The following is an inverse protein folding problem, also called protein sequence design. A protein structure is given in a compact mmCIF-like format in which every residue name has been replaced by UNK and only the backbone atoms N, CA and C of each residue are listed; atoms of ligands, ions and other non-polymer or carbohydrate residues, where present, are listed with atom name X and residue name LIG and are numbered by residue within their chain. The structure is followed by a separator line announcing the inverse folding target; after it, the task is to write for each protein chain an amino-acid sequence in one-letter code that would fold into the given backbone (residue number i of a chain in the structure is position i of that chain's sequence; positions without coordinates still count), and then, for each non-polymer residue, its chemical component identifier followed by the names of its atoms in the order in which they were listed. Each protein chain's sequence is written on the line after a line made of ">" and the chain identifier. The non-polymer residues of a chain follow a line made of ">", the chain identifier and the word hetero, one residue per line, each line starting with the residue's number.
data_IF_137808723155
#
_entry.id   IF_137808723155
#
_cell.length_a   1.000
_cell.length_b   1.000
_cell.length_c   1.000
_cell.angle_alpha   90.00
_cell.angle_beta   90.00
_cell.angle_gamma   90.00
#
_symmetry.space_group_name_H-M   'P 1'
#
loop_
_entity.id
_entity.type
_entity.pdbx_description
1 polymer ?
#
# COMPACT_ATOMS: atom_id res chain seq x y z
N UNK A 1 5.38 36.18 -36.98
CA UNK A 1 5.04 35.05 -36.66
C UNK A 1 6.17 34.39 -35.96
N UNK A 2 7.61 34.66 -35.70
CA UNK A 2 8.42 34.31 -34.70
C UNK A 2 7.90 34.80 -33.65
N UNK A 3 7.41 35.29 -32.68
CA UNK A 3 6.78 35.18 -31.46
C UNK A 3 5.49 34.79 -31.13
N UNK A 4 4.56 34.25 -32.27
CA UNK A 4 3.89 33.49 -32.00
C UNK A 4 4.60 32.14 -31.39
N UNK A 5 5.56 31.35 -31.94
CA UNK A 5 6.05 29.98 -32.11
C UNK A 5 6.63 29.95 -30.85
N UNK A 6 7.50 30.88 -30.45
CA UNK A 6 8.49 31.38 -28.95
C UNK A 6 7.00 31.38 -27.87
N UNK A 7 5.85 31.98 -27.62
CA UNK A 7 4.89 31.83 -26.75
C UNK A 7 4.08 30.21 -26.76
N UNK A 8 4.33 29.70 -27.89
CA UNK A 8 3.77 28.28 -27.87
C UNK A 8 4.57 27.16 -27.11
N UNK A 9 5.78 26.77 -27.55
CA UNK A 9 7.08 26.11 -26.91
C UNK A 9 6.97 26.54 -25.18
N UNK A 10 6.92 28.25 -24.61
CA UNK A 10 7.28 27.88 -23.80
C UNK A 10 6.03 27.63 -23.07
N UNK A 11 5.04 27.57 -23.30
CA UNK A 11 3.27 27.58 -23.01
C UNK A 11 3.34 25.54 -22.69
N UNK A 12 3.96 25.06 -23.97
CA UNK A 12 4.34 23.64 -23.66
C UNK A 12 5.01 23.14 -22.45
N UNK A 13 6.23 23.66 -22.62
CA UNK A 13 7.60 23.76 -21.21
C UNK A 13 6.26 23.74 -20.11
N UNK A 14 5.84 24.83 -19.94
CA UNK A 14 5.28 25.43 -18.46
C UNK A 14 4.37 23.80 -18.54
N UNK A 15 3.33 23.73 -19.54
CA UNK A 15 2.42 22.50 -18.89
C UNK A 15 3.21 20.82 -18.77
N UNK A 16 3.77 20.78 -19.89
CA UNK A 16 5.38 19.40 -19.12
C UNK A 16 5.48 19.80 -17.88
N UNK A 17 5.69 20.92 -17.36
CA UNK A 17 6.58 20.92 -16.07
C UNK A 17 5.62 21.00 -15.21
N UNK A 18 4.07 21.48 -15.54
CA UNK A 18 3.07 21.86 -14.43
C UNK A 18 2.60 19.74 -14.28
N UNK A 19 2.42 19.02 -15.12
CA UNK A 19 2.67 17.81 -15.17
C UNK A 19 3.36 17.16 -14.40
N UNK A 20 4.73 17.52 -14.54
CA UNK A 20 6.00 16.73 -13.29
C UNK A 20 5.96 16.86 -12.35
N UNK A 21 5.88 18.25 -12.20
CA UNK A 21 5.22 18.41 -10.42
C UNK A 21 4.19 17.67 -9.75
N UNK A 22 3.05 18.08 -10.65
CA UNK A 22 1.47 17.47 -9.99
C UNK A 22 1.51 15.77 -9.91
N UNK A 23 2.78 14.95 -11.08
CA UNK A 23 3.03 13.46 -10.68
C UNK A 23 4.07 13.33 -9.59
N UNK A 24 4.98 14.08 -9.34
CA UNK A 24 5.78 14.05 -8.32
C UNK A 24 5.17 14.57 -6.68
N UNK A 25 4.23 15.42 -6.92
CA UNK A 25 3.13 15.15 -5.92
C UNK A 25 2.71 14.44 -5.41
N UNK A 26 1.74 14.01 -5.95
CA UNK A 26 1.40 13.01 -6.23
C UNK A 26 1.69 11.80 -5.33
N UNK A 27 3.07 11.20 -6.31
CA UNK A 27 4.02 10.49 -5.47
C UNK A 27 4.35 10.65 -3.71
N UNK A 28 4.72 11.77 -3.76
CA UNK A 28 4.91 12.15 -2.24
C UNK A 28 3.59 11.92 -1.26
N UNK A 29 2.80 12.88 -1.68
CA UNK A 29 1.18 12.98 -0.96
C UNK A 29 0.81 11.02 -0.57
N UNK A 30 0.55 10.09 -1.99
CA UNK A 30 0.61 8.57 -1.70
C UNK A 30 1.78 8.43 -0.71
N UNK A 31 2.98 8.50 -1.14
CA UNK A 31 3.99 7.30 -0.22
C UNK A 31 3.61 7.89 1.49
N UNK A 32 3.36 9.50 1.63
CA UNK A 32 3.25 9.98 3.29
C UNK A 32 2.18 9.23 3.19
N UNK A 33 1.06 9.40 2.95
CA UNK A 33 -0.05 8.64 3.46
C UNK A 33 -0.24 7.22 3.64
N UNK A 34 0.36 6.50 3.41
CA UNK A 34 0.96 5.02 3.14
C UNK A 34 1.44 4.76 4.45
N UNK A 35 2.49 5.74 4.64
CA UNK A 35 3.23 5.98 5.86
C UNK A 35 2.04 6.16 7.21
N UNK A 36 1.82 7.17 7.23
CA UNK A 36 0.97 7.65 7.87
C UNK A 36 -0.25 6.04 8.35
N UNK A 37 -0.75 5.57 7.68
CA UNK A 37 -1.33 4.55 7.18
C UNK A 37 -1.11 3.25 7.69
N UNK A 38 0.71 2.79 7.91
CA UNK A 38 1.20 1.85 8.16
C UNK A 38 1.26 2.17 9.84
N UNK A 39 1.50 3.22 10.65
CA UNK A 39 1.68 4.00 11.65
C UNK A 39 0.59 3.40 12.41
N UNK A 40 -0.63 3.97 11.69
CA UNK A 40 -2.38 4.09 12.19
C UNK A 40 -2.93 2.74 12.69
N UNK A 41 -2.13 1.49 11.99
CA UNK A 41 -2.87 0.23 11.95
C UNK A 41 -1.73 -0.14 12.96
N UNK A 42 -0.40 -0.11 12.80
CA UNK A 42 0.36 -0.44 13.60
C UNK A 42 0.14 -0.24 15.06
N UNK A 43 -0.31 0.97 15.26
CA UNK A 43 -0.26 1.46 16.77
C UNK A 43 -2.08 1.28 17.33
N UNK A 44 -2.83 0.23 16.40
CA UNK A 44 -4.45 0.33 16.65
C UNK A 44 -5.06 0.17 18.00
N UNK A 45 -3.54 -0.28 18.90
CA UNK A 45 -4.26 -0.49 20.61
C UNK A 45 -4.42 0.99 21.12
N UNK A 46 -3.79 1.86 20.51
CA UNK A 46 -4.04 3.41 21.17
C UNK A 46 -5.30 4.32 20.52
N UNK A 47 -6.12 3.60 19.56
CA UNK A 47 -7.35 3.88 18.97
C UNK A 47 -8.25 4.02 19.96
N UNK A 48 -9.46 4.63 20.11
CA UNK A 48 -10.64 4.52 20.57
C UNK A 48 -11.27 3.92 19.96
N UNK A 49 -12.12 3.27 20.75
CA UNK A 49 -13.06 2.29 20.60
C UNK A 49 -14.46 3.29 19.19
N UNK A 50 -15.01 2.76 18.51
CA UNK A 50 -14.66 1.36 17.76
C UNK A 50 -13.57 1.33 17.19
N UNK A 51 -13.01 2.29 16.55
CA UNK A 51 -12.08 2.44 15.69
C UNK A 51 -10.68 1.44 15.98
N UNK A 52 -10.07 1.11 16.81
CA UNK A 52 -9.46 0.07 16.96
C UNK A 52 -9.99 -0.87 16.32
N UNK A 53 -11.06 -1.81 17.05
CA UNK A 53 -11.19 -2.78 15.97
C UNK A 53 -10.88 -2.85 14.44
N UNK A 54 -11.03 -1.69 13.89
CA UNK A 54 -11.52 -1.70 12.63
C UNK A 54 -9.65 -1.60 12.53
N UNK A 55 -9.19 -0.87 12.62
CA UNK A 55 -7.54 -0.87 13.16
C UNK A 55 -6.78 -2.14 12.92
N UNK A 56 -6.81 -2.97 14.27
CA UNK A 56 -6.56 -4.18 14.41
C UNK A 56 -6.94 -5.17 13.73
N UNK A 57 -8.05 -5.41 12.60
CA UNK A 57 -8.53 -6.31 11.90
C UNK A 57 -7.42 -6.55 10.30
N UNK A 58 -7.51 -4.75 10.19
CA UNK A 58 -6.55 -4.28 9.35
C UNK A 58 -4.95 -4.43 9.15
N UNK A 59 -4.83 -4.15 10.27
CA UNK A 59 -3.03 -4.50 11.16
C UNK A 59 -2.85 -6.20 10.89
N UNK A 60 -3.99 -6.68 10.99
CA UNK A 60 -4.04 -8.19 10.87
C UNK A 60 -3.99 -9.23 9.17
N UNK A 61 -4.95 -8.64 8.31
CA UNK A 61 -5.01 -8.84 7.39
C UNK A 61 -4.13 -8.36 6.25
N UNK A 62 -3.10 -6.95 6.41
CA UNK A 62 -2.27 -6.01 5.74
C UNK A 62 -1.16 -5.93 6.03
N UNK A 63 -1.03 -5.16 7.32
CA UNK A 63 0.42 -5.25 8.05
C UNK A 63 1.21 -6.89 8.48
N UNK A 64 0.57 -7.29 9.17
CA UNK A 64 1.08 -8.56 9.49
C UNK A 64 1.24 -9.34 8.58
N UNK A 65 0.88 -9.86 7.54
CA UNK A 65 1.53 -10.69 6.00
C UNK A 65 2.68 -9.62 5.71
N UNK A 66 2.75 -8.08 5.19
CA UNK A 66 3.66 -7.69 4.76
C UNK A 66 4.81 -8.01 6.01
N UNK A 67 4.99 -7.56 6.85
CA UNK A 67 6.07 -7.95 7.77
C UNK A 67 6.81 -9.16 7.54
N UNK A 68 5.62 -10.16 7.46
CA UNK A 68 5.76 -11.56 7.50
C UNK A 68 6.67 -11.80 6.18
N UNK A 69 6.31 -11.32 5.31
CA UNK A 69 7.16 -11.57 3.72
C UNK A 69 8.79 -10.80 4.35
N UNK A 70 8.43 -10.18 4.64
CA UNK A 70 10.15 -9.16 4.82
C UNK A 70 11.47 -10.10 6.12
N UNK A 71 10.43 -10.93 6.97
CA UNK A 71 10.67 -11.77 7.87
C UNK A 71 11.50 -13.22 7.30
N UNK A 72 10.43 -13.14 6.44
CA UNK A 72 11.05 -14.47 5.51
C UNK A 72 12.06 -13.89 4.36
N UNK A 73 12.18 -12.80 3.82
CA UNK A 73 13.19 -12.27 2.70
C UNK A 73 14.49 -12.45 3.53
N UNK A 74 14.29 -11.90 4.58
CA UNK A 74 15.45 -11.28 5.04
C UNK A 74 16.35 -12.72 5.90
N UNK A 75 15.32 -13.53 6.45
CA UNK A 75 15.62 -15.19 7.26
C UNK A 75 16.65 -15.92 6.23
N UNK A 76 15.95 -15.91 5.34
CA UNK A 76 16.34 -16.35 3.90
C UNK A 76 17.77 -16.20 3.18
N UNK A 77 18.08 -14.89 3.56
CA UNK A 77 19.22 -14.27 2.87
C UNK A 77 20.47 -14.22 3.74
N UNK A 78 20.21 -14.01 5.19
CA UNK A 78 21.29 -14.05 6.65
C UNK A 78 21.44 -15.92 6.65
N UNK A 79 20.51 -16.68 5.94
CA UNK A 79 20.96 -18.18 6.57
C UNK A 79 22.30 -18.81 5.69
N UNK A 80 22.75 -17.69 4.98
CA UNK A 80 23.74 -18.20 3.68
C UNK A 80 23.87 -19.29 3.01
N UNK A 81 22.73 -20.43 2.79
CA UNK A 81 22.53 -21.83 2.72
C UNK A 81 23.62 -22.40 1.96
N UNK A 82 24.07 -21.30 0.94
CA UNK A 82 25.09 -22.07 0.20
C UNK A 82 26.33 -20.81 -0.13
N UNK A 83 27.46 -21.77 -0.33
CA UNK A 83 28.55 -20.43 0.03
C UNK A 83 28.38 -19.20 -1.46
N UNK A 84 27.43 -19.22 -2.51
CA UNK A 84 27.33 -18.74 -3.50
C UNK A 84 26.44 -17.19 -3.02
N UNK A 85 26.75 -16.34 -3.33
CA UNK A 85 25.60 -15.23 -3.09
C UNK A 85 24.57 -15.37 -4.15
N UNK A 86 24.59 -15.27 -5.53
CA UNK A 86 23.97 -15.22 -6.10
C UNK A 86 22.85 -16.18 -6.13
N UNK A 87 23.24 -17.85 -5.48
CA UNK A 87 22.04 -18.73 -5.15
C UNK A 87 21.39 -18.56 -3.94
N UNK A 88 22.10 -17.98 -2.80
CA UNK A 88 20.83 -17.57 -1.63
C UNK A 88 20.12 -16.88 -2.36
N UNK A 89 20.61 -15.77 -3.14
CA UNK A 89 19.53 -14.44 -2.97
C UNK A 89 17.99 -15.43 -4.43
N UNK A 90 18.89 -16.13 -5.18
CA UNK A 90 17.48 -17.74 -5.83
C UNK A 90 16.86 -17.72 -4.84
N UNK A 91 17.26 -18.18 -3.91
CA UNK A 91 16.65 -19.40 -2.54
C UNK A 91 15.61 -18.25 -2.01
N UNK A 92 16.30 -17.08 -1.85
CA UNK A 92 15.25 -15.95 -0.97
C UNK A 92 14.35 -15.51 -1.78
N UNK A 93 14.21 -15.55 -3.19
CA UNK A 93 12.90 -15.02 -4.50
C UNK A 93 12.44 -16.21 -4.04
N UNK A 94 12.99 -17.69 -4.18
CA UNK A 94 12.15 -18.54 -4.18
C UNK A 94 11.13 -18.99 -2.89
N UNK A 95 11.88 -18.44 -1.75
CA UNK A 95 11.29 -18.87 -0.69
C UNK A 95 9.59 -17.91 -0.77
N UNK A 96 10.75 -16.21 -1.31
CA UNK A 96 8.95 -15.44 -0.92
C UNK A 96 7.65 -16.25 -1.57
N UNK A 97 8.25 -16.25 -2.91
CA UNK A 97 7.04 -16.93 -3.84
C UNK A 97 6.73 -17.98 -2.90
N UNK A 98 7.03 -19.00 -2.62
CA UNK A 98 6.85 -19.98 -1.94
C UNK A 98 5.77 -19.46 -0.85
N UNK A 99 6.12 -18.59 0.05
CA UNK A 99 5.21 -17.44 1.13
C UNK A 99 4.12 -17.17 0.88
N UNK A 100 4.45 -16.66 -0.86
CA UNK A 100 3.11 -15.70 -1.51
C UNK A 100 1.78 -16.84 -1.97
N UNK A 101 2.30 -18.18 -2.51
CA UNK A 101 1.43 -18.97 -2.93
C UNK A 101 0.95 -19.26 -1.47
N UNK A 102 1.31 -20.14 -0.54
CA UNK A 102 0.64 -19.99 0.66
C UNK A 102 0.11 -19.32 1.31
N UNK A 103 -0.16 -17.87 1.55
CA UNK A 103 -1.02 -16.98 2.04
C UNK A 103 -2.04 -16.31 0.99
N UNK A 104 -1.75 -16.60 -0.16
CA UNK A 104 -2.85 -16.74 -1.33
C UNK A 104 -3.54 -17.79 -1.33
N UNK A 105 -3.43 -19.17 -0.81
CA UNK A 105 -3.91 -20.18 -1.00
C UNK A 105 -4.82 -20.01 0.51
N UNK A 106 -3.94 -19.53 1.54
CA UNK A 106 -5.57 -19.29 2.72
C UNK A 106 -6.66 -18.31 2.57
N UNK A 107 -6.28 -17.03 1.98
CA UNK A 107 -7.22 -16.42 1.66
C UNK A 107 -7.84 -16.80 0.73
N UNK A 108 -7.68 -17.56 -0.10
CA UNK A 108 -8.37 -18.68 -0.91
C UNK A 108 -9.72 -19.32 -0.07
N UNK A 109 -8.91 -19.97 0.63
CA UNK A 109 -9.55 -20.85 1.62
C UNK A 109 -10.49 -20.24 2.35
N UNK A 110 -10.33 -19.14 2.79
CA UNK A 110 -10.98 -18.13 3.83
C UNK A 110 -12.23 -17.73 2.50
N UNK A 111 -11.99 -17.16 1.52
CA UNK A 111 -12.78 -16.27 0.67
C UNK A 111 -14.22 -17.51 0.58
N UNK A 112 -13.74 -18.90 0.41
CA UNK A 112 -14.01 -20.05 0.00
C UNK A 112 -15.74 -19.73 1.30
N UNK A 113 -14.99 -20.18 2.13
CA UNK A 113 -15.83 -20.24 3.56
C UNK A 113 -16.87 -19.14 3.40
N UNK A 114 -16.41 -18.22 3.55
CA UNK A 114 -17.00 -16.42 3.90
C UNK A 114 -18.56 -16.25 2.34
N UNK A 115 -18.33 -17.11 1.38
CA UNK A 115 -19.07 -17.38 0.25
C UNK A 115 -19.93 -18.10 0.49
N UNK A 116 -19.93 -19.44 1.96
CA UNK A 116 -20.90 -20.05 2.02
C UNK A 116 -21.99 -19.66 2.90
N UNK A 117 -21.19 -18.12 3.65
CA UNK A 117 -22.35 -17.00 4.42
C UNK A 117 -22.81 -16.60 3.41
N UNK A 118 -22.86 -16.20 2.24
CA UNK A 118 -23.63 -15.64 1.26
C UNK A 118 -23.17 -14.36 0.91
N UNK A 119 -21.64 -14.27 0.89
CA UNK A 119 -21.26 -13.00 0.72
C UNK A 119 -20.12 -12.96 -0.35
N UNK A 120 -20.94 -12.14 -1.61
CA UNK A 120 -20.21 -12.15 -2.61
C UNK A 120 -18.63 -11.57 -2.86
N UNK A 121 -18.21 -12.14 -3.53
CA UNK A 121 -16.55 -11.81 -3.61
C UNK A 121 -16.73 -9.93 -3.94
N UNK A 122 -16.93 -9.51 -4.40
CA UNK A 122 -16.88 -7.99 -4.65
C UNK A 122 -16.86 -7.83 -2.95
N UNK A 123 -18.13 -8.06 -2.43
CA UNK A 123 -18.55 -7.51 -0.98
C UNK A 123 -17.40 -8.24 -0.04
N UNK A 124 -17.08 -9.02 -0.34
CA UNK A 124 -15.53 -9.55 0.57
C UNK A 124 -14.33 -8.58 0.26
N UNK A 125 -13.76 -8.03 -1.15
CA UNK A 125 -13.22 -7.07 -1.28
C UNK A 125 -13.66 -5.88 -0.91
N UNK A 126 -15.03 -5.47 -1.25
CA UNK A 126 -15.08 -3.90 -0.65
C UNK A 126 -15.05 -3.85 1.02
N UNK A 127 -15.51 -5.47 1.57
CA UNK A 127 -15.15 -5.22 3.37
C UNK A 127 -14.25 -5.18 3.62
N UNK A 128 -12.92 -5.56 2.93
CA UNK A 128 -11.72 -5.50 2.93
C UNK A 128 -10.94 -3.81 2.57
N UNK A 129 -11.42 -3.61 1.76
CA UNK A 129 -11.04 -2.27 0.68
C UNK A 129 -11.20 -1.17 1.30
N UNK A 130 -12.87 -0.84 2.11
CA UNK A 130 -13.53 0.27 2.77
C UNK A 130 -13.01 1.04 3.29
N UNK A 131 -12.81 0.59 4.20
CA UNK A 131 -11.86 1.40 5.55
C UNK A 131 -10.38 1.62 5.64
N UNK A 132 -10.32 1.27 3.94
CA UNK A 132 -8.69 2.11 3.58
C UNK A 132 -8.84 3.17 2.73
N UNK A 133 -10.16 3.36 2.06
CA UNK A 133 -10.28 4.20 0.98
C UNK A 133 -11.06 5.59 2.22
N UNK A 134 -11.74 4.81 3.12
CA UNK A 134 -12.35 6.10 4.14
C UNK A 134 -11.16 6.36 4.96
N UNK A 135 -10.33 5.87 5.39
CA UNK A 135 -8.99 6.07 6.13
C UNK A 135 -7.76 6.83 4.82
N UNK A 136 -7.88 6.72 3.80
CA UNK A 136 -6.97 8.04 2.36
C UNK A 136 -7.92 8.93 2.10
N UNK A 137 -9.49 9.13 2.36
CA UNK A 137 -9.99 10.00 1.94
C UNK A 137 -10.31 11.27 3.06
N UNK A 138 -10.04 10.69 4.36
CA UNK A 138 -9.79 11.20 5.70
C UNK A 138 -8.95 11.79 5.20
N UNK A 139 -7.66 11.39 5.39
CA UNK A 139 -6.35 12.02 5.31
C UNK A 139 -6.21 13.06 4.38
N UNK A 140 -6.91 12.53 2.97
CA UNK A 140 -6.79 14.12 2.35
C UNK A 140 -7.72 14.90 2.37
N UNK A 141 -8.91 14.58 3.08
CA UNK A 141 -9.43 15.66 3.63
C UNK A 141 -8.74 16.58 4.54
N UNK A 142 -8.18 16.17 5.40
CA UNK A 142 -7.21 17.34 6.65
C UNK A 142 -6.11 17.75 5.56
N UNK A 143 -5.33 16.88 4.56
CA UNK A 143 -4.36 17.50 3.94
C UNK A 143 -4.77 18.30 3.04
N UNK A 144 -5.71 18.70 2.29
CA UNK A 144 -6.56 19.95 1.48
C UNK A 144 -6.97 21.07 2.49
N UNK A 145 -7.75 20.45 3.83
CA UNK A 145 -8.53 21.54 4.80
C UNK A 145 -7.36 21.92 5.36
N UNK A 146 -5.82 21.49 5.62
CA UNK A 146 -4.82 21.84 6.65
C UNK A 146 -4.41 22.91 5.64
N UNK A 147 -4.25 22.90 4.29
CA UNK A 147 -3.62 23.88 3.13
C UNK A 147 -4.56 24.70 3.03
N UNK A 148 -5.63 24.78 2.94
CA UNK A 148 -6.86 25.97 2.57
C UNK A 148 -6.57 26.64 3.54
N UNK A 149 -6.65 26.27 4.70
CA UNK A 149 -6.97 27.40 6.46
C UNK A 149 -5.41 27.53 6.44
N UNK A 150 -4.32 26.98 6.17
CA UNK A 150 -3.19 27.82 6.44
C UNK A 150 -2.42 29.11 5.72
#
# INVERSE_FOLDING_TARGET
>A
METVIVTTEANEARKQAGSFVAFGALIVATISGLVWLWELLSNWQQLDTPYSFFAAFYYFVIVVPLKTFWIVWTTLDQLELTEFNNMNLTISVLGVVAYAVIFFLALRFVSKKIKHLGVGYLRQIGILLLPLLLAGAWWLFITIGNWLFS
#
